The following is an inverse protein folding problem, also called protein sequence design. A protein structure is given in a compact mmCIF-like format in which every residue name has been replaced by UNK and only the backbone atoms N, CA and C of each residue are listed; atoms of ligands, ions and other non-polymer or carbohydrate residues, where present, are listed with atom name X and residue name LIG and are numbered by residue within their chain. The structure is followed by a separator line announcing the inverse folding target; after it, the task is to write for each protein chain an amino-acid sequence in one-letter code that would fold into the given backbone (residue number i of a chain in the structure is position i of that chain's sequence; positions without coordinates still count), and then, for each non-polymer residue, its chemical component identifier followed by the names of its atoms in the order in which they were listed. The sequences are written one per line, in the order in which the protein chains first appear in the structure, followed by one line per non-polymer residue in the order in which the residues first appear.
data_IF_784481448746
#
_entry.id   IF_784481448746
#
_cell.length_a   1.000
_cell.length_b   1.000
_cell.length_c   1.000
_cell.angle_alpha   90.00
_cell.angle_beta   90.00
_cell.angle_gamma   90.00
#
_symmetry.space_group_name_H-M   'P 1'
#
loop_
_entity.id
_entity.type
_entity.pdbx_description
1 polymer ?
#
# COMPACT_ATOMS: atom_id res chain seq x y z
N UNK A 1 -53.97 -22.76 50.52
CA UNK A 1 -55.13 -22.45 49.44
C UNK A 1 -54.49 -22.23 48.46
N UNK A 2 -54.66 -23.33 47.12
CA UNK A 2 -55.12 -23.40 46.05
C UNK A 2 -55.23 -22.02 44.75
N UNK A 3 -54.51 -22.59 43.59
CA UNK A 3 -54.25 -23.59 42.87
C UNK A 3 -53.71 -22.67 41.52
N UNK A 4 -52.82 -23.72 40.67
CA UNK A 4 -52.36 -25.04 41.02
C UNK A 4 -51.28 -24.88 39.32
N UNK A 5 -50.71 -25.87 38.95
CA UNK A 5 -50.50 -26.48 37.72
C UNK A 5 -50.84 -27.42 36.96
N UNK A 6 -50.60 -27.50 35.83
CA UNK A 6 -49.79 -28.71 34.82
C UNK A 6 -48.45 -27.77 33.76
N UNK A 7 -47.58 -28.63 33.77
CA UNK A 7 -47.15 -30.08 33.60
C UNK A 7 -47.73 -30.63 32.42
N UNK A 8 -46.60 -30.95 31.58
CA UNK A 8 -46.36 -32.15 30.89
C UNK A 8 -46.36 -31.74 29.26
N UNK A 9 -45.12 -32.44 28.55
CA UNK A 9 -44.15 -33.55 28.61
C UNK A 9 -43.32 -33.41 27.59
N UNK A 10 -42.26 -33.73 27.51
CA UNK A 10 -40.95 -34.12 26.31
C UNK A 10 -40.27 -35.87 26.85
N UNK A 11 -40.34 -36.94 26.58
CA UNK A 11 -39.17 -37.04 25.33
C UNK A 11 -39.64 -37.42 24.02
N UNK A 12 -38.63 -37.84 23.39
CA UNK A 12 -38.17 -39.14 22.45
C UNK A 12 -37.18 -38.95 21.53
N UNK A 13 -36.09 -39.73 22.05
CA UNK A 13 -34.72 -39.50 21.43
C UNK A 13 -35.38 -40.92 20.29
N UNK A 14 -34.80 -41.28 18.85
CA UNK A 14 -34.32 -42.02 18.39
C UNK A 14 -33.07 -42.26 17.23
N UNK A 15 -32.11 -42.76 16.93
CA UNK A 15 -30.82 -43.09 16.21
C UNK A 15 -31.19 -43.95 15.53
N UNK A 16 -30.23 -44.41 14.68
CA UNK A 16 -29.77 -45.60 13.64
C UNK A 16 -30.20 -45.66 12.50
N UNK A 17 -29.52 -46.20 11.32
CA UNK A 17 -29.24 -46.08 9.90
C UNK A 17 -28.47 -45.66 9.41
N UNK A 18 -27.27 -46.28 9.18
CA UNK A 18 -26.33 -45.81 7.91
C UNK A 18 -27.06 -46.71 6.54
N UNK A 19 -26.78 -46.01 5.50
CA UNK A 19 -26.17 -46.73 4.33
C UNK A 19 -25.88 -45.63 3.34
N UNK A 20 -25.10 -46.10 2.45
CA UNK A 20 -24.36 -45.22 1.40
C UNK A 20 -25.49 -45.44 0.13
N UNK A 21 -25.56 -44.02 -0.67
CA UNK A 21 -25.47 -44.21 -2.26
C UNK A 21 -25.06 -42.88 -2.71
N UNK A 22 -24.28 -42.98 -3.72
CA UNK A 22 -23.59 -42.17 -3.85
C UNK A 22 -24.73 -40.77 -4.92
N UNK A 23 -23.93 -39.25 -5.60
CA UNK A 23 -24.25 -38.73 -6.85
C UNK A 23 -25.65 -37.91 -6.41
N UNK A 24 -25.46 -36.47 -6.28
CA UNK A 24 -25.40 -35.56 -7.05
C UNK A 24 -25.15 -34.23 -7.40
N UNK A 25 -24.19 -33.94 -8.11
CA UNK A 25 -23.57 -32.21 -8.44
C UNK A 25 -24.37 -31.21 -7.74
N UNK A 26 -23.61 -30.37 -7.02
CA UNK A 26 -24.31 -29.11 -6.49
C UNK A 26 -22.64 -28.52 -6.34
N UNK A 27 -22.48 -28.01 -7.29
CA UNK A 27 -21.05 -26.98 -7.44
C UNK A 27 -22.20 -25.44 -6.90
N UNK A 28 -22.00 -25.62 -5.79
CA UNK A 28 -22.43 -24.55 -4.68
C UNK A 28 -21.26 -23.27 -5.49
N UNK A 29 -21.84 -22.21 -6.10
CA UNK A 29 -20.66 -21.19 -6.35
C UNK A 29 -19.75 -21.09 -5.52
N UNK A 30 -18.22 -21.63 -5.85
CA UNK A 30 -17.11 -20.55 -5.28
C UNK A 30 -16.78 -19.26 -5.45
N UNK A 31 -17.67 -18.30 -4.52
CA UNK A 31 -17.57 -16.98 -4.79
C UNK A 31 -16.10 -17.04 -5.11
N UNK A 32 -15.91 -15.92 -6.39
CA UNK A 32 -14.24 -15.63 -6.82
C UNK A 32 -13.88 -14.75 -5.57
N UNK A 33 -13.19 -15.30 -4.65
CA UNK A 33 -12.47 -15.02 -3.52
C UNK A 33 -11.05 -13.94 -3.93
N UNK A 34 -11.40 -12.13 -3.99
CA UNK A 34 -10.77 -10.96 -4.66
C UNK A 34 -9.24 -11.38 -4.54
N UNK A 35 -8.32 -11.07 -5.49
CA UNK A 35 -7.32 -10.81 -4.53
C UNK A 35 -6.64 -10.25 -5.43
N UNK A 36 -5.42 -9.47 -4.00
CA UNK A 36 -5.17 -8.17 -4.68
C UNK A 36 -4.24 -8.18 -6.04
N UNK A 37 -3.33 -9.41 -6.09
CA UNK A 37 -2.99 -9.36 -7.53
C UNK A 37 -3.75 -9.78 -8.65
N UNK A 38 -4.85 -9.62 -8.74
CA UNK A 38 -5.92 -9.61 -9.65
C UNK A 38 -6.19 -8.29 -10.06
N UNK A 39 -7.15 -7.96 -8.35
CA UNK A 39 -7.92 -7.10 -8.73
C UNK A 39 -7.19 -5.19 -8.12
N UNK A 40 -6.01 -5.06 -7.91
CA UNK A 40 -6.02 -4.39 -7.13
C UNK A 40 -4.25 -3.46 -8.12
N UNK A 41 -4.35 -4.36 -9.19
CA UNK A 41 -3.30 -3.96 -10.01
C UNK A 41 -2.73 -2.63 -10.20
N UNK A 42 -3.65 -2.10 -10.44
CA UNK A 42 -3.77 -0.54 -11.00
C UNK A 42 -3.66 0.19 -9.69
N UNK A 43 -4.18 -0.44 -8.80
CA UNK A 43 -4.48 0.78 -7.19
C UNK A 43 -3.56 0.59 -6.35
N UNK A 44 -2.26 0.83 -6.67
CA UNK A 44 -1.15 0.68 -5.49
C UNK A 44 -0.96 2.09 -4.70
N UNK A 45 -1.43 3.16 -5.18
CA UNK A 45 -1.65 4.15 -4.22
C UNK A 45 -2.31 4.28 -2.91
N UNK A 46 -3.46 3.36 -3.38
CA UNK A 46 -4.89 3.18 -2.61
C UNK A 46 -4.33 1.60 -1.44
N UNK A 47 -3.83 0.97 -1.96
CA UNK A 47 -3.14 -0.05 -1.08
C UNK A 47 -2.22 -0.01 -0.05
N UNK A 48 -1.22 0.84 -0.75
CA UNK A 48 0.20 1.62 -0.22
C UNK A 48 -0.12 2.98 1.36
N UNK A 49 -1.01 3.36 1.00
CA UNK A 49 -2.21 4.43 1.70
C UNK A 49 -2.92 3.29 3.40
N UNK A 50 -3.49 2.57 2.78
CA UNK A 50 -4.12 1.30 3.54
C UNK A 50 -3.63 0.61 4.44
N UNK A 51 -2.31 -0.26 4.00
CA UNK A 51 -1.19 -0.80 3.98
C UNK A 51 -0.61 0.15 5.46
N UNK A 52 -0.11 1.40 5.24
CA UNK A 52 0.21 2.44 6.35
C UNK A 52 -0.38 3.21 7.13
N UNK A 53 -2.09 3.12 7.03
CA UNK A 53 -3.17 3.11 8.33
C UNK A 53 -2.95 1.90 8.99
N UNK A 54 -3.34 1.02 8.44
CA UNK A 54 -2.98 -0.64 8.88
C UNK A 54 -1.54 -0.46 10.57
N UNK A 55 -0.78 0.04 9.58
CA UNK A 55 0.34 -0.06 10.27
C UNK A 55 0.10 1.40 11.74
N UNK A 56 -0.83 2.07 11.20
CA UNK A 56 -0.84 3.28 12.49
C UNK A 56 -1.92 2.95 13.68
N UNK A 57 -3.21 2.31 13.08
CA UNK A 57 -3.91 0.92 13.96
C UNK A 57 -2.74 0.25 14.56
N UNK A 58 -1.53 -0.27 14.35
CA UNK A 58 -1.16 -1.24 14.91
C UNK A 58 -0.17 -0.23 16.04
N UNK A 59 0.03 0.85 16.18
CA UNK A 59 0.85 1.73 17.03
C UNK A 59 -0.74 2.05 18.10
N UNK A 60 -1.85 2.45 17.39
CA UNK A 60 -2.96 3.02 17.93
C UNK A 60 -3.17 1.58 19.31
N UNK A 61 -3.07 0.36 18.99
CA UNK A 61 -3.67 -0.77 20.01
C UNK A 61 -2.38 -0.79 21.09
N UNK A 62 -1.27 -0.39 20.17
CA UNK A 62 -0.22 -1.02 21.56
C UNK A 62 0.26 -0.18 22.26
N UNK A 63 -0.03 1.56 22.00
CA UNK A 63 -0.35 2.65 23.07
C UNK A 63 -1.40 1.97 23.93
N UNK A 64 -2.67 1.62 23.29
CA UNK A 64 -3.47 1.54 23.92
C UNK A 64 -3.76 0.43 25.15
N UNK A 65 -3.00 -0.42 24.79
CA UNK A 65 -2.68 -1.54 25.78
C UNK A 65 -1.59 -1.50 26.78
N UNK A 66 -0.84 -0.30 26.53
CA UNK A 66 0.13 0.37 27.66
C UNK A 66 -0.34 0.79 28.12
N UNK A 67 -1.17 1.99 28.24
CA UNK A 67 -1.70 2.91 28.72
C UNK A 67 -2.87 2.08 29.59
N UNK A 68 -3.46 0.79 29.35
CA UNK A 68 -4.44 -0.08 30.26
C UNK A 68 -3.87 -0.55 31.13
N UNK A 69 -2.91 -0.97 30.96
CA UNK A 69 -2.02 -1.67 32.18
C UNK A 69 -1.75 -1.01 32.97
N UNK A 70 -1.09 0.16 32.34
CA UNK A 70 -0.83 1.17 33.51
C UNK A 70 -2.17 1.88 34.80
N UNK A 71 -3.23 1.72 33.76
CA UNK A 71 -4.37 2.26 34.64
C UNK A 71 -4.85 0.93 35.66
N UNK A 72 -4.78 -0.06 34.99
CA UNK A 72 -4.80 -1.29 35.88
C UNK A 72 -4.65 -1.53 37.04
N UNK A 73 -3.10 -0.95 36.74
CA UNK A 73 -1.88 -1.02 37.91
C UNK A 73 -1.66 -0.03 39.02
N UNK A 74 -2.10 1.29 38.39
CA UNK A 74 -2.62 2.33 39.28
C UNK A 74 -4.08 2.49 40.43
N UNK A 75 -4.97 1.49 39.30
CA UNK A 75 -6.28 1.04 40.49
C UNK A 75 -6.04 0.49 41.46
N UNK A 76 -5.30 -0.87 41.43
CA UNK A 76 -4.56 -1.91 42.17
C UNK A 76 -4.06 -1.55 43.19
N UNK A 77 -2.66 -0.40 43.25
CA UNK A 77 -2.23 0.53 44.41
C UNK A 77 -3.27 1.60 44.89
N UNK A 78 -4.02 1.96 44.36
CA UNK A 78 -4.98 2.84 45.25
C UNK A 78 -5.94 1.78 46.45
N UNK A 79 -6.63 0.65 45.72
CA UNK A 79 -7.54 -0.09 46.61
C UNK A 79 -5.82 -0.51 47.48
N UNK A 80 -5.30 -1.09 47.00
CA UNK A 80 -3.89 -1.22 48.70
C UNK A 80 -4.06 0.04 49.67
N UNK A 81 -3.58 0.68 49.22
CA UNK A 81 -4.31 1.89 50.03
C UNK A 81 -4.97 2.47 51.16
N UNK A 82 -5.77 2.25 50.04
CA UNK A 82 -7.32 2.38 50.91
C UNK A 82 -7.75 1.45 51.81
N UNK A 83 -7.20 0.05 51.53
CA UNK A 83 -7.56 -0.75 52.77
C UNK A 83 -6.53 -0.66 53.74
N UNK A 84 -5.28 -0.38 53.71
CA UNK A 84 -4.02 0.17 54.56
C UNK A 84 -4.61 1.15 55.29
N UNK A 85 -5.42 2.57 55.40
CA UNK A 85 -5.60 3.28 55.68
C UNK A 85 -7.28 3.06 56.51
N UNK A 86 -7.31 1.83 55.79
CA UNK A 86 -9.33 1.84 56.82
C UNK A 86 -8.74 1.01 58.23
N UNK A 87 -7.70 0.50 58.25
CA UNK A 87 -7.03 -0.42 59.81
C UNK A 87 -7.81 0.88 60.69
N UNK A 88 -8.63 -0.01 61.22
CA UNK A 88 -8.92 0.56 63.01
C UNK A 88 -9.64 -0.38 63.77
N UNK A 89 -9.29 -0.24 64.92
CA UNK A 89 -9.75 -1.35 65.86
C UNK A 89 -11.00 -0.57 66.62
N UNK A 90 -11.98 -1.68 66.74
CA UNK A 90 -13.42 -1.15 67.89
C UNK A 90 -13.58 -1.97 68.88
N UNK A 91 -14.14 -1.81 69.83
CA UNK A 91 -15.01 -2.48 70.83
C UNK A 91 -15.68 -3.70 70.55
N UNK A 92 -16.69 -3.37 69.70
CA UNK A 92 -16.66 -4.69 69.12
C UNK A 92 -16.27 -5.66 68.19
N UNK A 93 -15.84 -7.04 68.84
CA UNK A 93 -15.29 -8.14 68.07
C UNK A 93 -15.65 -8.62 66.74
N UNK A 94 -17.15 -8.51 67.08
CA UNK A 94 -17.92 -8.90 65.73
C UNK A 94 -17.89 -7.71 64.67
N UNK A 95 -17.69 -6.93 65.16
CA UNK A 95 -17.99 -5.68 63.90
C UNK A 95 -16.32 -5.40 63.55
N UNK A 96 -15.37 -5.82 64.16
CA UNK A 96 -13.99 -5.71 63.81
C UNK A 96 -13.61 -7.03 62.66
N UNK A 97 -14.23 -8.04 62.78
CA UNK A 97 -13.96 -9.22 62.33
C UNK A 97 -14.87 -9.19 61.19
N UNK A 98 -16.18 -8.22 60.86
CA UNK A 98 -16.84 -7.65 59.62
C UNK A 98 -15.98 -6.76 59.07
N UNK A 99 -15.69 -6.06 59.57
CA UNK A 99 -14.81 -5.28 58.67
C UNK A 99 -13.25 -5.13 58.14
N UNK A 100 -12.96 -6.05 58.79
CA UNK A 100 -11.53 -7.07 58.41
C UNK A 100 -11.43 -7.97 56.78
N UNK A 101 -13.26 -8.56 57.32
CA UNK A 101 -13.60 -8.92 55.99
C UNK A 101 -13.50 -8.19 54.59
N UNK A 102 -14.53 -7.23 55.03
CA UNK A 102 -14.14 -6.08 53.95
C UNK A 102 -13.18 -5.38 53.12
N UNK A 103 -12.15 -5.23 54.19
CA UNK A 103 -10.72 -4.95 53.87
C UNK A 103 -10.01 -6.16 53.41
N UNK A 104 -10.02 -7.37 53.73
CA UNK A 104 -9.21 -8.78 52.87
C UNK A 104 -9.80 -8.63 51.40
N UNK A 105 -10.89 -8.45 51.78
CA UNK A 105 -12.12 -8.44 50.16
C UNK A 105 -11.41 -7.60 48.98
N UNK A 106 -10.99 -6.79 49.49
CA UNK A 106 -10.47 -5.15 48.32
C UNK A 106 -9.11 -5.57 48.29
N UNK A 107 -8.58 -6.01 49.21
CA UNK A 107 -6.90 -6.09 49.07
C UNK A 107 -7.05 -7.60 48.36
N UNK A 108 -7.89 -8.67 48.23
CA UNK A 108 -8.17 -9.40 46.95
C UNK A 108 -8.15 -9.00 45.96
N UNK A 109 -9.22 -8.39 45.46
CA UNK A 109 -9.96 -7.41 44.20
C UNK A 109 -8.38 -6.62 43.49
N UNK A 110 -7.39 -6.15 44.55
CA UNK A 110 -6.38 -5.42 43.71
C UNK A 110 -5.39 -5.87 43.81
N UNK A 111 -5.19 -7.01 44.76
CA UNK A 111 -4.51 -8.53 43.68
C UNK A 111 -4.51 -8.54 42.54
N UNK A 112 -5.93 -9.38 42.44
CA UNK A 112 -6.29 -9.88 40.89
C UNK A 112 -6.14 -8.61 40.03
N UNK A 113 -6.66 -7.23 40.36
CA UNK A 113 -6.27 -6.25 39.33
C UNK A 113 -4.61 -6.00 39.13
N UNK A 114 -3.74 -6.38 39.71
CA UNK A 114 -2.35 -6.31 39.67
C UNK A 114 -1.65 -7.53 38.92
N UNK A 115 -2.37 -9.02 38.86
CA UNK A 115 -2.15 -9.86 38.33
C UNK A 115 -3.14 -9.68 36.74
N UNK A 116 -3.72 -8.55 36.38
CA UNK A 116 -4.43 -8.75 35.46
C UNK A 116 -3.35 -7.45 34.21
N UNK A 117 -3.09 -6.44 35.24
CA UNK A 117 -2.19 -5.41 34.52
C UNK A 117 -0.59 -5.83 34.51
N UNK A 118 -0.07 -6.77 35.50
CA UNK A 118 1.60 -7.72 34.87
C UNK A 118 1.27 -8.21 33.67
N UNK A 119 0.22 -9.12 33.50
CA UNK A 119 -0.06 -9.92 32.21
C UNK A 119 -0.41 -8.98 31.14
N UNK A 120 -0.80 -8.04 31.24
CA UNK A 120 -1.01 -7.02 30.51
C UNK A 120 0.60 -6.36 29.77
N UNK A 121 1.15 -5.91 30.74
CA UNK A 121 2.73 -5.57 30.80
C UNK A 121 3.90 -6.34 30.36
N UNK A 122 3.52 -8.00 30.64
CA UNK A 122 4.53 -8.84 30.49
C UNK A 122 4.64 -9.73 29.41
N UNK A 123 3.05 -9.93 28.73
CA UNK A 123 3.14 -10.90 27.65
C UNK A 123 2.49 -9.95 26.87
N UNK A 124 1.31 -8.85 26.52
CA UNK A 124 1.04 -8.27 25.74
C UNK A 124 1.27 -7.27 25.49
N UNK A 125 1.99 -6.41 25.66
CA UNK A 125 2.47 -4.71 25.33
C UNK A 125 4.34 -5.42 24.54
N UNK A 126 4.42 -6.31 25.19
CA UNK A 126 6.10 -6.47 24.15
C UNK A 126 5.62 -7.16 22.97
N UNK A 127 4.71 -8.34 22.76
CA UNK A 127 3.91 -8.40 21.53
C UNK A 127 3.55 -7.56 20.61
N UNK A 128 2.60 -6.81 21.06
CA UNK A 128 2.14 -5.99 20.27
C UNK A 128 3.16 -4.41 19.99
N UNK A 129 3.76 -4.18 20.48
CA UNK A 129 5.54 -3.40 20.22
C UNK A 129 5.96 -4.17 19.27
N UNK A 130 6.51 -5.49 19.59
CA UNK A 130 7.28 -6.05 18.49
C UNK A 130 6.43 -6.53 17.54
N UNK A 131 5.17 -6.97 17.11
CA UNK A 131 4.67 -6.87 16.03
C UNK A 131 4.31 -5.54 15.47
N UNK A 132 4.05 -4.49 16.28
CA UNK A 132 4.27 -3.27 15.29
C UNK A 132 5.59 -2.95 14.56
N UNK A 133 6.85 -3.17 15.07
CA UNK A 133 7.97 -3.16 14.46
C UNK A 133 7.65 -3.80 13.03
N UNK A 134 7.60 -5.01 13.66
CA UNK A 134 7.51 -5.76 12.40
C UNK A 134 6.65 -5.70 11.26
N UNK A 135 5.08 -5.18 11.45
CA UNK A 135 4.39 -4.53 10.16
C UNK A 135 4.69 -3.28 9.95
N UNK A 136 5.25 -2.48 10.49
CA UNK A 136 6.06 -1.45 9.94
C UNK A 136 7.12 -1.73 8.67
N UNK A 137 8.13 -2.43 9.19
CA UNK A 137 9.14 -2.69 8.58
C UNK A 137 8.82 -3.75 7.07
N UNK A 138 7.67 -4.42 7.45
CA UNK A 138 7.07 -4.73 6.26
C UNK A 138 6.73 -4.19 5.17
N UNK A 139 5.72 -3.33 5.53
CA UNK A 139 4.75 -2.46 4.70
C UNK A 139 6.05 -1.53 4.18
N UNK A 140 6.55 -0.94 4.81
CA UNK A 140 7.65 0.09 4.26
C UNK A 140 8.78 -0.19 3.27
N UNK A 141 8.90 -1.90 3.43
CA UNK A 141 9.80 -2.59 2.30
C UNK A 141 8.94 -2.74 1.23
N UNK A 142 7.70 -3.49 1.25
CA UNK A 142 6.77 -3.51 -0.32
C UNK A 142 6.32 -2.28 -0.69
N UNK A 143 6.26 -1.06 -0.12
CA UNK A 143 5.69 0.29 -0.95
C UNK A 143 7.15 -0.15 -1.73
N UNK A 144 8.30 0.09 -1.07
CA UNK A 144 9.85 0.40 -1.51
C UNK A 144 9.71 -0.14 -2.61
N UNK A 145 9.62 -1.56 -3.03
CA UNK A 145 9.89 -2.63 -3.59
C UNK A 145 9.19 -2.42 -4.82
N UNK A 146 7.67 -1.82 -4.43
CA UNK A 146 6.43 -1.38 -5.80
C UNK A 146 6.59 -0.12 -6.04
N UNK A 147 7.31 0.98 -5.57
CA UNK A 147 7.38 1.96 -5.86
C UNK A 147 8.65 1.73 -7.04
N UNK A 148 9.52 1.04 -6.84
CA UNK A 148 10.55 0.74 -7.94
C UNK A 148 10.50 0.23 -9.24
N UNK A 149 9.53 -1.23 -9.15
CA UNK A 149 9.26 -1.65 -9.98
C UNK A 149 8.09 -0.70 -11.11
N UNK A 150 7.35 -0.09 -10.31
CA UNK A 150 6.57 1.51 -11.29
C UNK A 150 7.46 2.31 -12.01
N UNK A 151 8.59 2.72 -11.14
CA UNK A 151 9.82 3.62 -11.78
C UNK A 151 10.48 3.28 -13.02
N UNK A 152 10.75 1.59 -12.81
CA UNK A 152 11.64 1.29 -13.86
C UNK A 152 10.17 0.76 -14.77
N UNK A 153 9.02 0.56 -14.83
CA UNK A 153 8.23 0.26 -15.90
C UNK A 153 7.95 1.79 -16.49
N UNK A 154 7.77 2.47 -16.06
CA UNK A 154 8.07 4.45 -16.62
C UNK A 154 9.05 4.86 -17.11
N UNK A 155 10.33 4.00 -16.84
CA UNK A 155 11.79 4.71 -17.68
C UNK A 155 11.11 4.03 -18.98
N UNK A 156 11.13 2.67 -19.13
CA UNK A 156 11.13 1.77 -20.32
C UNK A 156 9.55 2.73 -21.26
N UNK A 157 8.67 3.05 -20.45
CA UNK A 157 7.60 3.47 -21.18
C UNK A 157 7.70 4.58 -22.29
N UNK A 158 9.00 5.37 -21.01
CA UNK A 158 9.63 6.79 -21.70
C UNK A 158 9.99 6.95 -23.10
N UNK A 159 11.08 5.14 -22.79
CA UNK A 159 12.15 4.73 -23.84
C UNK A 159 11.11 4.93 -25.18
N UNK A 160 10.56 3.82 -25.38
CA UNK A 160 9.63 3.09 -25.97
C UNK A 160 8.84 4.77 -26.81
N UNK A 161 8.28 5.56 -26.11
CA UNK A 161 7.63 6.57 -26.22
C UNK A 161 8.48 7.89 -27.19
N UNK A 162 9.59 7.89 -26.71
CA UNK A 162 10.70 8.52 -27.24
C UNK A 162 11.52 8.47 -28.68
N UNK A 163 11.17 7.01 -29.01
CA UNK A 163 11.67 6.13 -30.11
C UNK A 163 10.73 6.72 -31.16
N UNK A 164 9.27 6.05 -30.72
CA UNK A 164 8.07 6.41 -31.32
C UNK A 164 8.07 7.66 -31.99
N UNK A 165 8.14 8.42 -31.37
CA UNK A 165 7.73 10.31 -31.83
C UNK A 165 8.94 10.56 -32.68
N UNK A 166 10.12 9.78 -32.28
CA UNK A 166 11.80 10.42 -33.51
C UNK A 166 10.79 9.39 -34.45
N UNK A 167 10.86 8.18 -34.71
CA UNK A 167 10.63 7.55 -36.16
C UNK A 167 9.33 7.92 -36.69
N UNK A 168 8.19 8.07 -35.95
CA UNK A 168 7.54 8.92 -36.41
C UNK A 168 7.57 10.81 -37.25
N UNK A 169 8.41 11.22 -36.86
CA UNK A 169 8.91 12.55 -37.32
C UNK A 169 9.73 12.52 -38.28
N UNK A 170 10.85 11.81 -38.37
CA UNK A 170 11.51 11.37 -39.15
C UNK A 170 10.01 10.71 -40.78
N UNK A 171 9.28 9.94 -40.10
CA UNK A 171 8.33 9.61 -41.41
C UNK A 171 7.41 10.73 -42.16
N UNK A 172 7.22 11.51 -41.30
CA UNK A 172 6.23 12.92 -41.61
C UNK A 172 7.74 13.92 -42.80
N UNK A 173 8.62 14.12 -42.24
CA UNK A 173 9.48 14.68 -42.87
C UNK A 173 9.95 13.97 -44.02
N UNK A 174 9.85 13.09 -44.52
CA UNK A 174 10.73 12.25 -45.55
C UNK A 174 8.88 12.14 -46.55
N UNK A 175 7.95 12.02 -46.17
CA UNK A 175 6.79 12.20 -46.95
C UNK A 175 6.41 13.69 -47.22
N UNK A 176 6.31 14.55 -46.40
CA UNK A 176 6.55 16.26 -46.62
C UNK A 176 7.60 16.20 -48.10
N UNK A 177 8.59 15.93 -47.85
CA UNK A 177 9.79 16.22 -49.10
C UNK A 177 9.41 15.29 -50.50
N UNK A 178 8.94 13.75 -49.98
CA UNK A 178 8.74 13.55 -51.65
C UNK A 178 7.11 14.36 -52.01
N UNK A 179 6.31 15.02 -51.24
CA UNK A 179 5.53 15.15 -51.91
C UNK A 179 5.98 17.01 -52.57
N UNK A 180 6.66 17.16 -52.00
CA UNK A 180 7.09 18.80 -52.65
C UNK A 180 8.12 18.36 -54.01
N UNK A 181 9.08 17.27 -53.98
CA UNK A 181 9.32 16.62 -54.83
C UNK A 181 7.81 16.56 -56.30
N UNK A 182 7.17 15.59 -56.07
CA UNK A 182 6.30 15.34 -56.66
C UNK A 182 5.52 16.80 -57.32
N UNK A 183 5.32 17.56 -57.21
CA UNK A 183 4.52 18.62 -57.45
C UNK A 183 5.79 19.34 -57.95
N UNK A 184 6.94 20.03 -57.78
CA UNK A 184 8.23 19.90 -58.64
C UNK A 184 7.95 19.28 -59.92
N UNK A 185 8.14 18.15 -60.12
CA UNK A 185 8.02 16.88 -61.38
C UNK A 185 6.77 17.56 -62.42
N UNK A 186 5.78 17.99 -61.31
CA UNK A 186 4.18 18.28 -62.19
C UNK A 186 3.95 19.89 -62.61
N UNK A 187 5.23 20.95 -62.62
CA UNK A 187 4.82 22.07 -63.15
C UNK A 187 5.92 22.33 -64.46
N UNK A 188 4.80 22.37 -65.22
CA UNK A 188 5.42 22.25 -67.07
C UNK A 188 6.34 23.89 -66.75
N UNK A 189 7.48 23.90 -68.15
CA UNK A 189 8.70 24.57 -67.53
C UNK A 189 8.29 26.46 -67.58
N UNK A 190 7.05 26.96 -67.94
CA UNK A 190 6.42 28.10 -67.60
C UNK A 190 6.21 28.75 -67.26
N UNK A 191 6.71 28.21 -66.06
CA UNK A 191 5.81 28.76 -63.75
C UNK A 191 7.17 28.69 -63.36
N UNK A 192 8.01 28.16 -63.62
CA UNK A 192 9.33 28.03 -62.42
C UNK A 192 10.16 29.73 -62.13
N UNK A 193 10.04 30.15 -63.33
CA UNK A 193 10.24 31.59 -63.39
C UNK A 193 9.47 32.47 -61.55
N UNK A 194 8.27 32.45 -61.61
CA UNK A 194 7.52 32.90 -60.76
C UNK A 194 8.10 33.07 -59.67
N UNK A 195 8.04 31.71 -59.04
CA UNK A 195 7.91 31.13 -58.01
C UNK A 195 9.91 31.29 -57.01
N UNK A 196 10.93 31.38 -58.07
CA UNK A 196 11.97 31.76 -57.25
C UNK A 196 12.07 33.52 -57.17
N UNK A 197 11.67 34.01 -57.82
CA UNK A 197 11.36 35.28 -57.41
C UNK A 197 10.98 35.96 -56.07
N UNK A 198 9.55 34.64 -55.62
CA UNK A 198 9.04 35.31 -54.44
C UNK A 198 9.93 35.01 -53.06
N UNK A 199 10.66 34.13 -53.01
CA UNK A 199 11.62 33.73 -51.98
C UNK A 199 13.06 34.57 -51.44
N UNK A 200 12.67 35.16 -53.09
CA UNK A 200 14.53 36.09 -52.63
C UNK A 200 14.40 37.67 -51.89
N UNK A 201 12.80 38.16 -51.35
CA UNK A 201 12.34 39.65 -51.21
C UNK A 201 12.35 39.43 -49.46
N UNK A 202 12.50 38.33 -48.75
CA UNK A 202 12.11 38.23 -47.06
C UNK A 202 13.28 38.13 -46.14
N UNK A 203 14.34 37.71 -46.45
CA UNK A 203 15.20 37.25 -45.18
C UNK A 203 16.40 38.19 -45.16
N UNK A 204 16.84 39.21 -46.07
CA UNK A 204 18.20 40.02 -46.07
C UNK A 204 18.36 41.37 -45.05
N UNK A 205 17.64 40.89 -43.77
CA UNK A 205 18.43 41.88 -42.39
C UNK A 205 17.86 41.23 -41.28
N UNK A 206 18.92 40.80 -41.19
CA UNK A 206 19.33 40.24 -39.28
C UNK A 206 20.73 39.53 -39.54
N UNK A 207 20.72 38.47 -40.50
CA UNK A 207 22.78 37.65 -40.07
C UNK A 207 23.81 38.05 -39.95
N UNK A 208 24.07 39.31 -40.20
CA UNK A 208 25.15 39.70 -41.08
C UNK A 208 26.01 40.59 -39.86
N UNK A 209 25.34 40.31 -38.48
CA UNK A 209 26.54 40.71 -37.09
C UNK A 209 26.69 39.68 -36.35
N UNK A 210 27.09 38.36 -36.89
CA UNK A 210 27.04 37.25 -35.88
C UNK A 210 28.18 36.24 -36.72
N UNK A 211 28.30 36.68 -38.11
CA UNK A 211 29.31 36.21 -38.77
C UNK A 211 30.62 36.55 -37.91
N UNK A 212 30.88 37.76 -37.72
CA UNK A 212 32.08 38.04 -37.54
C UNK A 212 33.49 37.55 -37.33
N UNK A 213 32.26 37.34 -35.68
CA UNK A 213 33.42 36.75 -34.04
C UNK A 213 33.70 35.36 -33.83
N UNK A 214 33.23 34.43 -35.50
CA UNK A 214 33.35 33.14 -34.89
C UNK A 214 34.84 32.73 -36.28
N UNK A 215 35.07 33.99 -36.63
CA UNK A 215 36.38 33.87 -37.84
C UNK A 215 37.72 33.39 -37.47
N UNK A 216 37.74 33.76 -36.04
CA UNK A 216 39.36 33.27 -35.05
C UNK A 216 39.75 31.71 -35.35
N UNK A 217 38.84 31.02 -35.04
CA UNK A 217 38.65 29.48 -34.10
C UNK A 217 38.91 28.60 -35.60
N UNK A 218 38.26 28.42 -36.22
CA UNK A 218 37.60 27.57 -36.93
C UNK A 218 37.93 27.59 -38.87
N UNK A 219 38.89 28.33 -39.23
CA UNK A 219 38.95 28.36 -40.71
C UNK A 219 39.52 27.22 -41.31
N UNK A 220 39.35 26.12 -41.53
CA UNK A 220 39.35 24.50 -42.35
C UNK A 220 37.95 24.29 -42.43
N UNK A 221 37.03 24.30 -41.46
CA UNK A 221 35.88 24.55 -41.11
C UNK A 221 35.03 25.07 -42.02
N UNK A 222 35.28 26.18 -41.91
CA UNK A 222 34.20 26.95 -42.66
C UNK A 222 35.07 26.93 -44.09
N UNK A 223 35.80 26.69 -44.71
CA UNK A 223 36.60 26.47 -45.66
C UNK A 223 36.16 25.06 -46.44
N UNK A 224 36.06 24.26 -45.50
CA UNK A 224 35.35 23.25 -46.25
C UNK A 224 34.02 23.25 -46.49
N UNK A 225 33.06 23.72 -44.86
CA UNK A 225 31.68 24.13 -45.57
C UNK A 225 31.21 24.97 -46.61
N UNK A 226 32.23 26.23 -46.72
CA UNK A 226 32.16 26.59 -48.13
C UNK A 226 32.42 26.19 -49.23
N UNK A 227 33.38 25.28 -49.64
CA UNK A 227 33.58 24.76 -50.92
C UNK A 227 32.27 23.26 -51.27
N UNK A 228 31.80 22.52 -49.89
CA UNK A 228 30.59 21.86 -50.13
C UNK A 228 29.47 22.75 -50.65
N UNK A 229 29.33 24.20 -50.07
CA UNK A 229 27.95 25.55 -50.63
C UNK A 229 28.14 25.27 -51.79
N UNK A 230 30.11 25.89 -52.10
CA UNK A 230 29.91 25.89 -53.75
C UNK A 230 30.24 25.13 -54.89
N UNK A 231 30.61 23.91 -54.61
CA UNK A 231 30.36 22.53 -55.67
C UNK A 231 28.96 22.31 -55.53
N UNK A 232 28.05 22.51 -54.88
CA UNK A 232 26.76 22.29 -54.94
C UNK A 232 25.87 23.15 -55.79
N UNK A 233 26.40 24.16 -55.89
CA UNK A 233 25.94 25.07 -56.88
C UNK A 233 26.03 24.45 -58.42
N UNK A 234 26.63 23.70 -59.17
CA UNK A 234 26.52 23.05 -60.32
C UNK A 234 25.80 21.96 -60.55
N UNK A 235 25.24 21.73 -59.27
CA UNK A 235 24.05 20.60 -59.38
C UNK A 235 23.12 20.57 -59.66
N UNK A 236 22.11 19.84 -60.68
CA UNK A 236 21.14 19.99 -60.92
C UNK A 236 19.75 20.38 -59.60
N UNK A 237 18.92 21.22 -59.57
CA UNK A 237 18.17 21.20 -58.65
C UNK A 237 17.57 20.23 -57.75
N UNK A 238 17.16 19.08 -59.28
CA UNK A 238 16.15 17.94 -58.39
C UNK A 238 17.35 17.00 -58.06
N UNK A 239 18.31 16.94 -58.47
CA UNK A 239 19.80 16.27 -57.41
C UNK A 239 20.16 16.54 -56.19
N UNK A 240 20.04 17.91 -55.90
CA UNK A 240 19.82 18.36 -54.67
C UNK A 240 18.77 17.74 -53.57
N UNK A 241 17.57 17.63 -54.46
CA UNK A 241 16.60 17.47 -53.82
C UNK A 241 16.57 15.74 -53.39
N UNK A 242 16.63 15.20 -54.41
CA UNK A 242 17.23 13.83 -54.74
C UNK A 242 18.01 13.11 -53.37
N UNK A 243 19.26 13.76 -53.58
CA UNK A 243 19.99 13.89 -52.03
C UNK A 243 19.50 14.12 -50.77
N UNK A 244 19.07 15.45 -50.61
CA UNK A 244 18.21 15.42 -49.41
C UNK A 244 16.86 14.44 -48.92
N UNK A 245 16.38 13.59 -50.01
CA UNK A 245 15.39 12.54 -49.18
C UNK A 245 16.52 11.13 -49.26
N UNK A 246 17.47 11.11 -49.94
CA UNK A 246 18.41 9.75 -50.12
C UNK A 246 18.46 9.73 -47.97
N UNK A 247 18.98 10.88 -47.45
CA UNK A 247 19.65 11.49 -46.13
C UNK A 247 18.30 11.14 -44.98
N UNK A 248 17.17 11.80 -45.20
CA UNK A 248 16.20 11.56 -45.15
C UNK A 248 15.42 10.35 -44.77
N UNK A 249 15.45 9.73 -45.77
CA UNK A 249 15.11 7.84 -46.03
C UNK A 249 15.97 7.32 -44.77
N UNK A 250 17.52 7.48 -44.68
CA UNK A 250 18.33 7.16 -43.85
C UNK A 250 17.85 7.30 -42.44
N UNK A 251 17.84 8.41 -42.44
CA UNK A 251 17.17 9.00 -40.89
C UNK A 251 16.28 7.91 -40.28
N UNK A 252 15.20 7.92 -41.24
CA UNK A 252 13.70 6.84 -41.46
C UNK A 252 14.43 5.74 -40.79
N UNK A 253 15.15 4.82 -41.46
CA UNK A 253 15.81 3.67 -41.19
C UNK A 253 16.45 3.79 -39.97
N UNK A 254 16.96 4.80 -39.53
CA UNK A 254 18.03 4.68 -38.19
C UNK A 254 17.14 4.73 -37.39
N UNK A 255 15.82 5.71 -37.18
CA UNK A 255 15.04 6.11 -36.30
C UNK A 255 14.23 4.64 -36.10
N UNK A 256 13.97 3.70 -36.92
CA UNK A 256 12.66 2.63 -37.05
C UNK A 256 13.63 1.39 -36.56
N UNK A 257 14.96 1.22 -36.73
CA UNK A 257 15.83 0.55 -35.63
C UNK A 257 15.86 0.77 -33.95
N UNK A 258 16.10 1.96 -34.13
CA UNK A 258 15.83 2.36 -32.68
C UNK A 258 13.98 2.19 -31.95
N UNK A 259 13.38 2.35 -32.81
CA UNK A 259 12.24 2.28 -32.00
C UNK A 259 12.28 0.77 -32.08
N UNK A 260 11.95 -0.56 -33.19
CA UNK A 260 12.07 -1.66 -32.80
C UNK A 260 12.61 -1.86 -31.80
N UNK A 261 14.14 -1.87 -31.31
CA UNK A 261 14.74 -1.77 -30.23
C UNK A 261 14.38 -1.87 -29.18
N UNK A 262 13.53 -0.90 -29.01
CA UNK A 262 12.66 0.09 -27.96
C UNK A 262 11.78 -0.95 -27.53
N UNK A 263 10.75 -1.30 -28.55
CA UNK A 263 9.85 -2.33 -28.65
C UNK A 263 10.25 -4.43 -27.93
N UNK A 264 11.38 -4.40 -28.47
CA UNK A 264 11.76 -5.39 -27.61
C UNK A 264 12.12 -6.04 -26.34
N UNK A 265 13.20 -4.54 -26.31
CA UNK A 265 13.32 -4.38 -24.19
C UNK A 265 11.93 -4.25 -23.43
N UNK A 266 10.99 -3.23 -24.42
CA UNK A 266 9.52 -3.51 -23.49
C UNK A 266 8.65 -4.92 -23.74
N UNK A 267 9.02 -5.26 -24.36
CA UNK A 267 8.19 -6.46 -24.64
C UNK A 267 9.22 -7.36 -23.59
N UNK A 268 10.06 -7.61 -23.84
CA UNK A 268 10.97 -8.10 -22.08
C UNK A 268 10.85 -8.32 -21.02
N UNK A 269 10.57 -6.64 -20.70
CA UNK A 269 10.54 -6.60 -19.49
C UNK A 269 9.02 -6.55 -18.77
N UNK A 270 8.16 -6.79 -20.19
CA UNK A 270 6.63 -6.83 -19.50
C UNK A 270 6.06 -7.81 -19.02
N UNK A 271 6.78 -9.44 -19.04
CA UNK A 271 6.02 -10.21 -18.16
C UNK A 271 6.90 -9.97 -16.48
N UNK A 272 8.17 -9.75 -16.55
CA UNK A 272 8.67 -9.27 -15.33
C UNK A 272 8.18 -8.43 -13.97
N UNK A 273 7.83 -7.07 -14.69
CA UNK A 273 6.75 -6.03 -14.67
C UNK A 273 5.76 -6.60 -14.37
N UNK A 274 4.77 -7.31 -14.81
CA UNK A 274 3.85 -7.77 -14.20
C UNK A 274 3.67 -9.05 -13.08
N UNK A 275 4.73 -9.58 -13.52
CA UNK A 275 5.29 -11.05 -12.04
C UNK A 275 5.93 -9.66 -10.90
N UNK A 276 6.68 -8.98 -11.12
CA UNK A 276 6.77 -8.54 -9.71
C UNK A 276 5.73 -7.40 -9.00
N UNK A 277 4.67 -7.08 -9.68
CA UNK A 277 3.76 -6.39 -9.05
C UNK A 277 2.63 -7.07 -8.84
N UNK A 278 2.51 -8.59 -9.39
CA UNK A 278 1.36 -9.52 -8.85
C UNK A 278 1.87 -9.84 -7.30
N UNK A 279 3.66 -10.68 -7.34
CA UNK A 279 4.22 -11.02 -6.15
C UNK A 279 3.94 -9.82 -5.14
N UNK A 280 4.26 -8.57 -5.25
CA UNK A 280 4.14 -7.68 -4.53
C UNK A 280 2.62 -7.10 -4.38
N UNK A 281 1.59 -7.30 -4.84
CA UNK A 281 0.12 -7.63 -4.23
C UNK A 281 -0.29 -8.41 -3.11
N UNK A 282 0.49 -9.57 -3.84
CA UNK A 282 0.43 -10.95 -2.78
C UNK A 282 1.23 -10.76 -1.55
N UNK A 283 1.83 -10.32 -1.25
CA UNK A 283 2.94 -10.12 0.20
C UNK A 283 1.91 -8.75 0.61
N UNK A 284 1.21 -7.54 0.17
CA UNK A 284 0.67 -6.83 0.58
C UNK A 284 -0.80 -7.65 1.54
N UNK A 285 -1.24 -8.89 0.44
CA UNK A 285 -2.73 -9.23 1.08
C UNK A 285 -2.02 -10.13 2.30
N UNK A 286 -1.68 -10.96 2.09
CA UNK A 286 -0.51 -11.94 3.31
C UNK A 286 -0.47 -10.74 4.44
N UNK A 287 0.24 -10.18 4.54
CA UNK A 287 0.77 -9.11 5.38
C UNK A 287 -0.26 -8.24 6.40
N UNK A 288 -1.84 -8.27 5.55
CA UNK A 288 -2.21 -8.15 5.71
C UNK A 288 -3.84 -8.62 6.51
N UNK A 289 -3.37 -9.69 6.06
CA UNK A 289 -4.09 -11.21 6.30
C UNK A 289 -3.76 -11.44 7.76
N UNK A 290 -2.63 -11.76 8.01
CA UNK A 290 -1.86 -11.91 9.32
C UNK A 290 -2.03 -10.57 10.63
N UNK A 291 -2.42 -8.97 10.00
CA UNK A 291 -2.32 -7.99 10.88
C UNK A 291 -3.39 -8.17 11.32
N UNK A 292 -4.44 -8.72 10.63
CA UNK A 292 -6.17 -9.13 11.28
C UNK A 292 -5.96 -10.15 12.15
N UNK A 293 -5.42 -11.38 12.05
CA UNK A 293 -5.26 -12.43 12.81
C UNK A 293 -4.34 -11.78 13.65
N UNK A 294 -3.33 -11.51 13.99
CA UNK A 294 -2.92 -11.25 15.08
C UNK A 294 -3.91 -9.93 16.08
N UNK A 295 -4.20 -9.14 15.35
CA UNK A 295 -4.45 -8.15 16.45
C UNK A 295 -6.43 -8.43 16.97
N UNK A 296 -6.74 -9.56 16.02
CA UNK A 296 -8.11 -10.48 16.40
C UNK A 296 -7.70 -10.88 18.30
N UNK A 297 -6.47 -11.85 17.90
CA UNK A 297 -5.99 -12.93 18.82
C UNK A 297 -5.87 -12.27 20.07
N UNK A 298 -4.92 -11.04 19.91
CA UNK A 298 -4.44 -9.88 20.60
C UNK A 298 -6.05 -9.87 22.18
N UNK A 299 -6.52 -8.98 21.02
CA UNK A 299 -8.14 -8.29 21.24
C UNK A 299 -9.06 -9.94 22.58
N UNK A 300 -9.15 -11.07 21.74
CA UNK A 300 -9.12 -11.91 22.58
C UNK A 300 -9.00 -12.50 23.73
N UNK A 301 -7.22 -12.23 23.93
CA UNK A 301 -6.37 -12.78 24.73
C UNK A 301 -6.63 -11.43 26.28
N UNK A 302 -6.95 -10.45 25.46
CA UNK A 302 -7.18 -9.29 26.51
C UNK A 302 -8.42 -9.43 26.94
N UNK A 303 -9.58 -9.72 26.19
CA UNK A 303 -10.51 -10.55 26.76
C UNK A 303 -10.79 -11.42 28.11
N UNK A 304 -10.48 -12.45 27.27
CA UNK A 304 -10.43 -13.59 28.43
C UNK A 304 -9.86 -13.54 29.85
N UNK A 305 -8.69 -12.76 29.76
CA UNK A 305 -7.80 -12.56 30.72
C UNK A 305 -8.49 -11.25 31.70
N UNK A 306 -10.07 -10.80 31.26
CA UNK A 306 -10.77 -9.70 31.75
C UNK A 306 -11.71 -10.52 32.39
N UNK A 307 -12.16 -11.31 31.92
CA UNK A 307 -13.31 -12.42 31.90
C UNK A 307 -12.73 -13.09 33.66
N UNK A 308 -11.43 -13.51 33.38
CA UNK A 308 -10.76 -14.98 34.34
C UNK A 308 -11.13 -14.32 35.75
N UNK A 309 -11.41 -12.74 35.88
CA UNK A 309 -11.52 -12.02 37.24
C UNK A 309 -12.68 -11.63 37.64
N UNK A 310 -13.86 -12.65 37.25
CA UNK A 310 -14.90 -12.17 37.28
C UNK A 310 -15.46 -12.99 38.72
N UNK A 311 -14.79 -14.32 38.58
CA UNK A 311 -15.54 -15.94 39.50
C UNK A 311 -14.67 -14.87 40.86
N UNK A 312 -13.67 -14.47 40.93
CA UNK A 312 -12.78 -14.99 42.37
C UNK A 312 -13.76 -13.07 42.75
N UNK A 313 -13.91 -12.15 42.08
CA UNK A 313 -15.11 -10.91 41.99
C UNK A 313 -16.09 -11.33 42.82
N UNK A 314 -16.35 -12.20 42.55
CA UNK A 314 -18.01 -12.40 42.85
C UNK A 314 -17.89 -13.38 44.06
N UNK A 315 -16.77 -14.00 44.20
CA UNK A 315 -16.60 -14.64 45.79
C UNK A 315 -16.34 -14.08 46.72
N UNK A 316 -15.72 -12.67 46.70
CA UNK A 316 -15.30 -11.89 47.76
C UNK A 316 -16.79 -10.93 48.15
N UNK A 317 -17.52 -10.58 46.93
CA UNK A 317 -18.87 -9.75 47.17
C UNK A 317 -19.78 -10.92 47.94
N UNK A 318 -19.56 -12.16 48.00
CA UNK A 318 -20.52 -13.35 48.71
C UNK A 318 -19.91 -13.12 49.84
N UNK A 319 -18.28 -13.35 50.25
CA UNK A 319 -18.35 -13.25 51.75
C UNK A 319 -18.41 -12.02 52.61
N UNK A 320 -18.32 -11.09 51.91
CA UNK A 320 -18.60 -9.66 52.34
C UNK A 320 -20.10 -9.45 52.96
N UNK A 321 -20.77 -10.12 52.00
CA UNK A 321 -22.23 -10.09 52.32
C UNK A 321 -22.98 -11.12 53.40
N UNK A 322 -21.78 -12.44 53.61
CA UNK A 322 -21.97 -13.28 54.88
C UNK A 322 -21.11 -12.93 56.22
N UNK A 323 -20.28 -11.86 56.01
CA UNK A 323 -19.82 -11.65 56.93
C UNK A 323 -20.89 -10.51 57.77
N UNK A 324 -21.57 -9.19 57.15
CA UNK A 324 -22.20 -8.12 57.70
C UNK A 324 -23.67 -8.49 58.16
N UNK A 325 -24.04 -9.86 57.63
CA UNK A 325 -25.10 -11.27 58.30
C UNK A 325 -24.04 -11.95 60.06
N UNK A 326 -23.34 -11.68 60.40
CA UNK A 326 -22.59 -12.04 61.82
C UNK A 326 -22.80 -11.38 62.33
N UNK A 327 -22.84 -9.89 62.16
CA UNK A 327 -22.88 -9.06 63.11
C UNK A 327 -24.38 -9.01 64.09
N UNK A 328 -24.02 -9.18 65.34
CA UNK A 328 -25.68 -8.90 66.18
C UNK A 328 -25.78 -7.76 66.51
N UNK A 329 -26.57 -6.93 66.63
CA UNK A 329 -27.06 -5.65 67.50
C UNK A 329 -26.83 -6.05 69.06
N UNK A 330 -27.64 -6.99 69.80
CA UNK A 330 -28.25 -6.94 71.05
C UNK A 330 -27.27 -8.75 71.45
N UNK A 331 -25.82 -8.53 71.78
CA UNK A 331 -24.77 -9.53 72.36
C UNK A 331 -24.99 -10.22 73.27
N UNK A 332 -25.64 -11.50 73.21
CA UNK A 332 -25.91 -12.83 74.32
C UNK A 332 -24.00 -12.74 74.76
#
# INVERSE_FOLDING_TARGET
MHSSRPSKDDPSVKADGEASAETTTSQEVLETSGSYSTDLIQAFASVSRKAKSGVQMCHAVSAFVTERARVESDYAQALLKLTQNAKAEDWSEQFTRCWDTFCTAIEHVAQVRCEFASTLQTVIVPETEAFTVKQERQVQKMIAEGVKARRDQKQITALIDKARKKYNRKCHGAIELIAVMRRSDSVSPAHAYSSLLCQLSSEEVSASKELTEKLASGAGHLLTKMWDTTSAFGRNPLERQRAKLYVCLEEVISSEKLYLQAVEITNAQRLDFERRIKENLRAFQLTEEQRLEFLRDILMRMQQAFVDIFPQSQQFVEQMKMSINQVDELGG
#
